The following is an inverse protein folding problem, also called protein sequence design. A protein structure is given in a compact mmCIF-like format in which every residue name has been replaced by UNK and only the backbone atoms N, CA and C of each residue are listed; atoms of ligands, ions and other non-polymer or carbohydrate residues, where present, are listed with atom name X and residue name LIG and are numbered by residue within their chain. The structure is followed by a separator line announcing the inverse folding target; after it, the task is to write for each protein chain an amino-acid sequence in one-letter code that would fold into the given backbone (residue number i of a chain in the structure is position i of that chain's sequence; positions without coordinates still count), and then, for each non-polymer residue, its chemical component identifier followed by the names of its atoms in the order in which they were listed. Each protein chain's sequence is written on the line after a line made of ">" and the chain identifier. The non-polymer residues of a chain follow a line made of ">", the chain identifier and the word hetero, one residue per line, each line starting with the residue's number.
data_IF_339841283864
#
_entry.id   IF_339841283864
#
_cell.length_a   1.000
_cell.length_b   1.000
_cell.length_c   1.000
_cell.angle_alpha   90.00
_cell.angle_beta   90.00
_cell.angle_gamma   90.00
#
_symmetry.space_group_name_H-M   'P 1'
#
loop_
_entity.id
_entity.type
_entity.pdbx_description
1 polymer ?
#
# COMPACT_ATOMS: atom_id res chain seq x y z
N UNK A 1 -12.16 27.47 -30.17
CA UNK A 1 -11.21 27.18 -29.23
C UNK A 1 -10.87 25.58 -28.86
N UNK A 2 -10.02 24.95 -29.44
CA UNK A 2 -9.63 23.49 -28.80
C UNK A 2 -9.69 23.56 -27.28
N UNK A 3 -10.81 22.80 -26.92
CA UNK A 3 -9.78 22.46 -25.47
C UNK A 3 -8.78 21.33 -25.32
N UNK A 4 -7.29 22.40 -24.77
CA UNK A 4 -6.39 21.06 -24.74
C UNK A 4 -7.36 20.67 -23.54
N UNK A 5 -7.00 19.01 -24.00
CA UNK A 5 -7.04 17.88 -22.85
C UNK A 5 -5.96 18.26 -22.18
N UNK A 6 -6.29 18.64 -20.95
CA UNK A 6 -5.34 18.43 -19.80
C UNK A 6 -4.83 17.18 -19.54
N UNK A 7 -3.66 16.79 -20.15
CA UNK A 7 -3.32 15.33 -19.20
C UNK A 7 -3.41 15.62 -17.61
N UNK A 8 -3.84 14.90 -17.00
CA UNK A 8 -3.86 14.65 -15.35
C UNK A 8 -2.73 13.41 -14.87
N UNK A 9 -1.71 14.01 -14.22
CA UNK A 9 -0.70 13.25 -13.75
C UNK A 9 -1.34 12.83 -12.67
N UNK A 10 -0.89 11.22 -11.92
CA UNK A 10 -1.46 11.13 -10.33
C UNK A 10 0.23 11.01 -10.08
N UNK A 11 0.24 11.79 -8.92
CA UNK A 11 1.80 11.53 -8.38
C UNK A 11 1.76 10.88 -7.48
N UNK A 12 2.38 9.83 -7.06
CA UNK A 12 2.18 8.94 -5.67
C UNK A 12 3.56 8.05 -5.97
N UNK A 13 3.81 6.98 -4.96
CA UNK A 13 5.02 6.20 -4.28
C UNK A 13 4.92 5.29 -3.85
N UNK A 14 5.45 4.02 -4.20
CA UNK A 14 5.41 2.97 -3.28
C UNK A 14 6.31 3.01 -2.16
N UNK A 15 5.36 2.58 -1.16
CA UNK A 15 6.65 2.96 0.33
C UNK A 15 6.57 1.94 1.11
N UNK A 16 7.70 1.61 1.39
CA UNK A 16 7.89 0.58 2.50
C UNK A 16 7.85 1.49 3.99
N UNK A 17 7.01 0.83 4.46
CA UNK A 17 6.50 0.79 5.80
C UNK A 17 7.07 0.04 6.94
N UNK A 18 7.70 0.76 7.50
CA UNK A 18 8.39 -0.64 9.07
C UNK A 18 7.39 -0.81 9.79
N UNK A 19 7.93 -1.84 10.51
CA UNK A 19 7.04 -2.34 11.57
C UNK A 19 6.76 -1.95 12.71
N UNK A 20 7.89 -0.96 13.31
CA UNK A 20 8.30 0.05 14.43
C UNK A 20 8.80 1.31 13.65
N UNK A 21 9.12 1.98 14.79
CA UNK A 21 9.60 3.36 14.58
C UNK A 21 10.83 3.08 13.77
N UNK A 22 10.96 4.52 12.80
CA UNK A 22 12.07 4.61 11.89
C UNK A 22 13.60 4.17 12.76
N UNK A 23 14.10 4.84 13.75
CA UNK A 23 15.36 4.97 14.98
C UNK A 23 15.63 2.96 15.22
N UNK A 24 14.41 2.05 15.28
CA UNK A 24 14.65 1.00 15.68
C UNK A 24 14.86 -0.27 14.79
N UNK A 25 15.98 -0.87 14.05
CA UNK A 25 17.01 -1.64 13.27
C UNK A 25 17.35 -2.86 13.46
N UNK A 26 16.43 -3.36 14.50
CA UNK A 26 17.02 -5.10 14.76
C UNK A 26 16.87 -6.01 13.36
N UNK A 27 17.07 -6.39 13.18
CA UNK A 27 17.46 -7.41 11.92
C UNK A 27 15.82 -8.30 11.97
N UNK A 28 15.61 -9.06 12.93
CA UNK A 28 15.07 -9.94 13.41
C UNK A 28 13.54 -9.40 13.26
N UNK A 29 13.61 -8.07 13.75
CA UNK A 29 12.20 -7.79 14.08
C UNK A 29 11.55 -6.52 12.87
N UNK A 30 12.77 -5.88 12.47
CA UNK A 30 12.65 -4.54 11.41
C UNK A 30 13.06 -4.74 10.25
N UNK A 31 13.64 -5.77 10.02
CA UNK A 31 14.50 -6.19 8.64
C UNK A 31 12.79 -6.72 7.51
N UNK A 32 11.64 -6.91 7.75
CA UNK A 32 10.16 -7.05 7.64
C UNK A 32 10.11 -5.70 7.19
N UNK A 33 9.59 -5.10 6.08
CA UNK A 33 8.76 -4.37 5.96
C UNK A 33 7.51 -4.00 4.77
N UNK A 34 6.43 -3.52 4.90
CA UNK A 34 5.09 -3.73 4.31
C UNK A 34 5.10 -2.73 3.17
N UNK A 35 4.22 -2.94 2.12
CA UNK A 35 4.16 -1.99 0.95
C UNK A 35 2.88 -1.24 1.25
N UNK A 36 3.11 -0.02 0.69
CA UNK A 36 1.69 1.00 0.70
C UNK A 36 2.02 1.78 0.02
N UNK A 37 0.76 1.89 -1.07
CA UNK A 37 0.69 2.80 -2.13
C UNK A 37 0.23 4.49 -1.18
N UNK A 38 0.95 5.26 -1.92
CA UNK A 38 1.12 6.46 -0.76
C UNK A 38 0.80 7.73 -2.42
N UNK A 39 -0.60 8.33 -2.34
CA UNK A 39 -1.03 9.15 -3.38
C UNK A 39 -0.87 10.47 -3.35
N UNK A 40 -0.82 11.20 -3.88
CA UNK A 40 -1.02 13.04 -3.69
C UNK A 40 -2.12 13.43 -4.02
N UNK A 41 -3.04 13.66 -3.63
CA UNK A 41 -4.52 14.24 -3.93
C UNK A 41 -4.64 15.63 -4.42
N UNK A 42 -3.68 16.33 -3.57
CA UNK A 42 -3.50 17.95 -3.70
C UNK A 42 -2.57 18.32 -3.98
N UNK A 43 -1.89 19.68 -3.81
CA UNK A 43 -0.81 20.32 -3.78
C UNK A 43 -0.23 19.90 -2.50
N UNK A 44 -1.01 20.17 -0.79
CA UNK A 44 -0.37 19.90 0.37
C UNK A 44 0.07 18.60 -0.03
N UNK A 45 -0.50 17.62 -0.23
CA UNK A 45 -0.43 15.99 -0.54
C UNK A 45 0.92 15.57 -1.33
N UNK A 46 1.07 17.06 -2.13
CA UNK A 46 2.55 16.24 -2.92
C UNK A 46 3.37 16.88 -2.08
N UNK A 47 3.36 17.63 -1.21
CA UNK A 47 4.76 18.05 -0.42
C UNK A 47 4.93 17.51 0.79
N UNK A 48 4.00 17.00 1.21
CA UNK A 48 4.08 15.55 2.47
C UNK A 48 4.33 14.58 1.66
N UNK A 49 3.99 14.30 0.54
CA UNK A 49 4.78 13.02 0.00
C UNK A 49 6.40 13.39 -0.36
N UNK A 50 6.58 14.38 -0.48
CA UNK A 50 7.95 14.50 -0.70
C UNK A 50 8.52 14.87 0.02
N UNK A 51 7.90 15.17 1.66
CA UNK A 51 8.54 14.75 2.74
C UNK A 51 9.25 13.69 3.06
N UNK A 52 8.13 12.93 3.25
CA UNK A 52 7.70 11.11 3.50
C UNK A 52 8.72 10.40 2.38
N UNK A 53 9.36 10.77 1.66
CA UNK A 53 10.25 10.38 0.74
C UNK A 53 11.37 10.75 0.65
N UNK A 54 11.50 11.86 1.45
CA UNK A 54 13.01 12.61 1.46
C UNK A 54 13.30 11.96 3.03
N UNK A 55 11.97 11.67 3.82
CA UNK A 55 12.75 11.58 5.57
C UNK A 55 12.92 9.65 5.39
N UNK A 56 12.52 9.11 4.34
CA UNK A 56 12.99 7.20 4.37
C UNK A 56 14.39 7.07 3.61
N UNK A 57 15.27 8.23 3.14
CA UNK A 57 15.95 8.08 2.99
C UNK A 57 17.15 8.63 3.68
N UNK A 58 17.03 9.61 4.28
CA UNK A 58 17.27 10.33 5.22
C UNK A 58 17.32 9.78 6.76
N UNK A 59 16.55 9.28 7.34
CA UNK A 59 16.10 8.74 8.51
C UNK A 59 15.75 7.65 8.89
N UNK A 60 14.79 6.84 7.87
CA UNK A 60 14.80 5.88 7.45
C UNK A 60 15.17 4.55 7.00
N UNK A 61 15.86 5.03 6.67
CA UNK A 61 17.28 3.50 5.94
C UNK A 61 17.58 2.73 6.56
N UNK A 62 17.02 1.64 6.30
CA UNK A 62 17.79 0.23 6.61
C UNK A 62 17.42 -0.82 5.67
N UNK A 63 18.58 -1.29 5.10
CA UNK A 63 18.39 -2.20 3.61
C UNK A 63 17.83 -1.36 2.34
N UNK A 64 16.68 -0.64 2.85
CA UNK A 64 15.62 0.18 1.99
C UNK A 64 15.08 1.23 2.56
N UNK A 65 14.80 2.69 2.33
CA UNK A 65 14.25 3.03 2.31
C UNK A 65 12.97 2.62 3.33
N UNK A 66 12.71 3.24 3.77
CA UNK A 66 11.47 3.04 4.90
C UNK A 66 10.51 4.33 5.42
N UNK A 67 9.39 4.46 5.65
CA UNK A 67 8.31 5.02 6.74
C UNK A 67 7.75 4.75 7.35
N UNK A 68 7.52 5.02 8.47
CA UNK A 68 6.64 4.44 9.76
C UNK A 68 5.41 4.82 10.00
N UNK A 69 4.30 4.80 10.99
CA UNK A 69 3.16 4.88 11.24
C UNK A 69 2.95 6.28 11.65
N UNK A 70 4.06 6.36 12.46
CA UNK A 70 4.18 8.17 13.34
C UNK A 70 4.78 9.24 11.92
N UNK A 71 5.31 8.84 10.95
CA UNK A 71 5.66 9.48 9.94
C UNK A 71 4.72 10.56 9.08
N UNK A 72 3.46 8.66 8.56
CA UNK A 72 2.68 8.66 7.87
C UNK A 72 1.23 9.38 8.82
N UNK A 73 1.18 9.54 9.54
CA UNK A 73 0.44 10.25 10.72
C UNK A 73 0.53 11.72 10.65
N UNK A 74 1.74 12.06 10.76
CA UNK A 74 2.83 13.70 10.51
C UNK A 74 2.31 14.12 9.17
N UNK A 75 2.14 13.72 8.45
CA UNK A 75 2.24 13.78 7.30
C UNK A 75 1.42 13.25 6.38
N UNK A 76 -0.46 13.61 7.15
CA UNK A 76 -1.04 12.74 6.36
C UNK A 76 -2.06 13.27 5.83
N UNK A 77 -2.09 14.80 5.31
CA UNK A 77 -2.90 15.81 5.24
C UNK A 77 -2.60 15.89 3.64
N UNK A 78 -3.95 15.79 2.64
CA UNK A 78 -3.62 15.81 1.20
C UNK A 78 -3.88 14.20 0.52
N UNK A 79 -3.37 13.54 1.42
CA UNK A 79 -2.52 11.83 1.00
C UNK A 79 -4.19 10.90 0.72
N UNK A 80 -3.62 10.19 -0.31
CA UNK A 80 -4.50 9.23 -0.70
C UNK A 80 -3.80 7.48 -0.15
N UNK A 81 -4.29 6.97 0.38
CA UNK A 81 -3.49 5.54 0.89
C UNK A 81 -4.40 4.78 0.47
N UNK A 82 -3.22 3.43 -0.28
CA UNK A 82 -4.11 1.70 -0.92
C UNK A 82 -3.60 1.17 -0.13
N UNK A 83 -4.10 -0.28 0.13
CA UNK A 83 -3.18 -1.13 1.07
C UNK A 83 -2.10 -1.81 0.30
N UNK A 84 -1.99 -1.26 -0.66
CA UNK A 84 -1.01 -2.39 -1.80
C UNK A 84 -1.36 -3.68 -2.32
N UNK A 85 -0.16 -4.39 -2.38
CA UNK A 85 -0.30 -6.18 -3.09
C UNK A 85 -0.41 -7.07 -1.74
N UNK A 86 0.33 -8.10 -2.00
CA UNK A 86 0.21 -9.20 -1.47
C UNK A 86 1.16 -8.99 -0.20
N UNK A 87 1.95 -7.58 -0.45
CA UNK A 87 2.84 -7.69 0.52
C UNK A 87 2.72 -6.29 1.40
N UNK A 88 1.64 -5.75 1.08
CA UNK A 88 0.89 -4.74 2.12
C UNK A 88 0.48 -5.66 3.34
N UNK A 89 0.69 -4.46 4.74
CA UNK A 89 0.58 -4.59 5.93
C UNK A 89 -0.51 -5.78 6.37
N UNK A 90 -2.07 -5.12 5.64
CA UNK A 90 -3.62 -5.86 6.04
C UNK A 90 -3.46 -7.00 5.33
N UNK A 91 -2.99 -7.67 4.28
CA UNK A 91 -2.78 -8.59 3.50
C UNK A 91 -1.66 -9.92 4.03
N UNK A 92 -0.57 -9.01 4.31
CA UNK A 92 0.17 -10.10 4.87
C UNK A 92 -0.36 -10.44 6.27
N UNK A 93 -0.74 -10.10 7.05
CA UNK A 93 -1.49 -10.37 8.45
C UNK A 93 -2.39 -11.70 8.38
N UNK A 94 -3.40 -11.04 7.26
CA UNK A 94 -4.59 -12.21 6.98
C UNK A 94 -3.91 -13.66 6.89
N UNK A 95 -2.68 -13.41 5.50
CA UNK A 95 -2.00 -14.43 5.15
C UNK A 95 -1.12 -15.17 5.68
N UNK A 96 -1.18 -15.06 6.81
CA UNK A 96 -0.26 -15.45 8.24
C UNK A 96 -1.11 -15.69 9.50
N UNK A 97 -2.52 -15.45 9.00
CA UNK A 97 -3.20 -15.84 9.94
C UNK A 97 -3.63 -14.84 11.85
N UNK A 98 -2.65 -13.76 11.14
CA UNK A 98 -2.78 -12.68 12.52
C UNK A 98 -4.21 -11.77 11.91
N UNK A 99 -5.37 -12.45 12.29
CA UNK A 99 -6.30 -12.09 11.59
C UNK A 99 -6.72 -10.46 12.64
N UNK A 100 -6.41 -10.48 13.99
CA UNK A 100 -6.80 -9.42 15.23
C UNK A 100 -6.01 -8.16 14.81
N UNK A 101 -4.82 -8.70 14.52
CA UNK A 101 -3.34 -7.29 13.51
C UNK A 101 -3.56 -7.12 12.42
N UNK A 102 -4.84 -7.95 11.35
CA UNK A 102 -5.36 -7.33 10.06
C UNK A 102 -6.18 -6.08 10.31
N UNK A 103 -7.07 -6.70 10.88
CA UNK A 103 -8.25 -5.72 11.88
C UNK A 103 -7.77 -4.48 12.68
N UNK A 104 -6.66 -4.54 13.44
CA UNK A 104 -6.12 -3.01 14.11
C UNK A 104 -5.46 -2.48 13.27
N UNK A 105 -4.57 -2.75 11.66
CA UNK A 105 -4.26 -2.42 10.78
C UNK A 105 -5.23 -1.32 10.11
N UNK A 106 -6.20 -1.76 9.50
CA UNK A 106 -7.39 -1.23 8.84
C UNK A 106 -7.84 -0.37 9.54
N UNK A 107 -8.14 -0.38 11.40
CA UNK A 107 -8.74 0.65 11.57
C UNK A 107 -7.88 1.46 12.05
N UNK A 108 -6.23 1.35 12.36
CA UNK A 108 -5.81 2.50 12.35
C UNK A 108 -5.53 3.38 11.16
N UNK A 109 -5.22 3.02 10.00
CA UNK A 109 -5.45 3.30 8.52
C UNK A 109 -6.51 4.41 8.62
N UNK A 110 -7.84 3.87 8.96
CA UNK A 110 -9.34 4.54 8.66
C UNK A 110 -9.68 5.52 9.12
N UNK A 111 -8.56 5.40 10.56
CA UNK A 111 -8.90 6.64 12.28
C UNK A 111 -7.69 7.43 11.28
N UNK A 112 -6.53 7.33 10.71
CA UNK A 112 -5.68 8.41 10.18
C UNK A 112 -6.19 8.94 8.99
N UNK A 113 -6.52 8.32 8.19
CA UNK A 113 -6.61 8.81 6.55
C UNK A 113 -8.47 8.69 6.59
N UNK A 114 -9.37 8.90 7.20
CA UNK A 114 -10.40 8.49 6.44
C UNK A 114 -10.86 8.05 5.71
N UNK A 115 -12.13 9.18 4.80
CA UNK A 115 -12.10 8.75 3.20
C UNK A 115 -11.06 8.74 2.05
N UNK A 116 -9.94 8.99 2.53
CA UNK A 116 -8.80 8.80 1.68
C UNK A 116 -7.96 7.03 2.15
N UNK A 117 -8.55 6.87 2.56
CA UNK A 117 -8.12 4.90 2.88
C UNK A 117 -8.74 4.49 1.87
N UNK A 118 -8.15 3.38 1.18
CA UNK A 118 -8.44 2.54 0.34
C UNK A 118 -8.33 1.03 0.23
N UNK A 119 -8.79 -0.24 0.49
CA UNK A 119 -8.25 -1.55 0.59
C UNK A 119 -8.15 -2.50 -1.08
N UNK A 120 -7.27 -2.49 -1.09
CA UNK A 120 -6.96 -2.98 -2.86
C UNK A 120 -6.97 -4.29 -2.73
N UNK A 121 -8.09 -4.80 -4.06
CA UNK A 121 -8.49 -6.17 -4.59
C UNK A 121 -7.35 -6.35 -5.93
N UNK A 122 -6.36 -7.22 -5.87
CA UNK A 122 -5.36 -7.83 -6.54
C UNK A 122 -6.12 -8.91 -7.87
N UNK A 123 -6.38 -9.24 -9.28
CA UNK A 123 -6.80 -10.39 -9.39
C UNK A 123 -5.82 -10.66 -10.60
N UNK A 124 -4.61 -11.52 -10.16
CA UNK A 124 -3.08 -11.53 -11.47
C UNK A 124 -3.66 -12.94 -12.07
N UNK A 125 -4.72 -13.44 -12.07
CA UNK A 125 -4.98 -14.64 -13.07
C UNK A 125 -4.85 -14.30 -14.53
N UNK A 126 -4.42 -15.44 -14.77
CA UNK A 126 -3.97 -15.30 -16.14
C UNK A 126 -4.53 -16.81 -17.12
N UNK A 127 -4.16 -16.89 -18.46
CA UNK A 127 -5.27 -18.02 -19.32
C UNK A 127 -4.44 -19.28 -18.87
N UNK A 128 -3.03 -19.26 -19.05
CA UNK A 128 -2.36 -20.52 -19.00
C UNK A 128 -2.26 -20.65 -17.72
N UNK A 129 -3.14 -21.76 -17.36
CA UNK A 129 -2.71 -22.90 -15.86
C UNK A 129 -1.48 -22.64 -15.14
N UNK A 130 -0.51 -22.70 -16.50
CA UNK A 130 1.12 -23.22 -15.99
C UNK A 130 1.89 -21.88 -15.44
N UNK A 131 1.37 -20.90 -15.81
CA UNK A 131 1.70 -19.47 -15.37
C UNK A 131 2.26 -19.59 -14.00
N UNK A 132 3.38 -18.74 -13.72
CA UNK A 132 3.46 -19.07 -12.16
C UNK A 132 2.65 -17.99 -11.36
N UNK A 133 2.22 -16.96 -11.63
CA UNK A 133 1.28 -16.16 -11.70
C UNK A 133 -0.85 -17.05 -10.97
N UNK A 134 -0.77 -17.76 -11.61
CA UNK A 134 -1.82 -19.04 -11.18
C UNK A 134 -1.38 -19.62 -9.98
N UNK A 135 0.21 -20.37 -9.87
CA UNK A 135 0.45 -20.88 -8.87
C UNK A 135 0.72 -20.27 -7.87
N UNK A 136 1.01 -19.24 -7.46
CA UNK A 136 1.90 -19.09 -6.52
C UNK A 136 1.09 -17.41 -6.14
N UNK A 137 0.90 -16.61 -6.75
CA UNK A 137 -0.01 -15.00 -6.48
C UNK A 137 -1.31 -15.09 -6.79
N UNK A 138 -1.74 -16.23 -7.70
CA UNK A 138 -3.43 -15.89 -7.44
C UNK A 138 -4.17 -16.30 -6.26
N UNK A 139 -3.78 -17.68 -5.86
CA UNK A 139 -4.29 -17.99 -4.82
C UNK A 139 -3.76 -17.70 -3.38
N UNK A 140 -2.93 -16.62 -3.22
CA UNK A 140 -2.90 -15.41 -2.14
C UNK A 140 -3.64 -14.60 -2.24
N UNK A 141 -3.78 -14.02 -3.29
CA UNK A 141 -4.99 -12.93 -3.83
C UNK A 141 -6.34 -13.48 -3.53
N UNK A 142 -6.52 -14.62 -3.79
CA UNK A 142 -8.26 -14.69 -3.83
C UNK A 142 -8.68 -14.98 -1.88
N UNK A 143 -7.12 -15.85 -1.23
CA UNK A 143 -7.85 -15.84 0.11
C UNK A 143 -7.79 -14.45 0.65
N UNK A 144 -7.02 -13.84 0.46
CA UNK A 144 -7.06 -12.41 1.09
C UNK A 144 -8.23 -11.66 0.67
N UNK A 145 -8.64 -11.33 -0.66
CA UNK A 145 -9.74 -10.43 -0.94
C UNK A 145 -11.01 -10.99 -0.37
N UNK A 146 -11.29 -12.13 -0.46
CA UNK A 146 -12.53 -12.65 0.70
C UNK A 146 -12.20 -11.57 1.57
N UNK A 147 -11.11 -11.80 2.60
CA UNK A 147 -11.03 -11.13 4.03
C UNK A 147 -11.00 -9.76 3.53
N UNK A 148 -9.96 -9.45 2.93
CA UNK A 148 -10.58 -7.58 2.87
C UNK A 148 -11.77 -7.00 2.20
N UNK A 149 -12.32 -7.53 1.73
CA UNK A 149 -13.86 -7.23 1.24
C UNK A 149 -15.24 -7.01 2.72
N UNK A 150 -15.03 -8.56 3.83
CA UNK A 150 -15.13 -8.50 4.89
C UNK A 150 -14.88 -7.17 5.52
N UNK A 151 -13.56 -6.77 5.67
CA UNK A 151 -12.71 -6.10 6.30
C UNK A 151 -13.66 -4.34 5.96
N UNK A 152 -13.45 -4.35 4.68
CA UNK A 152 -14.06 -3.29 4.10
C UNK A 152 -15.75 -2.70 4.65
N UNK A 153 -16.17 -3.71 4.43
CA UNK A 153 -17.57 -3.72 5.01
C UNK A 153 -17.86 -3.28 6.24
N UNK A 154 -16.87 -4.29 6.99
CA UNK A 154 -17.09 -4.08 8.65
C UNK A 154 -16.26 -2.52 9.10
N UNK A 155 -15.93 -2.07 8.69
CA UNK A 155 -15.25 -0.84 9.49
C UNK A 155 -15.51 0.23 7.97
N UNK A 156 -16.22 0.20 7.20
CA UNK A 156 -16.74 1.16 5.97
C UNK A 156 -15.15 1.68 5.38
N UNK A 157 -14.51 1.15 4.59
CA UNK A 157 -13.33 0.97 4.00
C UNK A 157 -14.17 1.01 2.77
N UNK A 158 -13.61 1.89 1.83
CA UNK A 158 -13.78 1.37 0.31
C UNK A 158 -12.93 0.60 -0.48
N UNK A 159 -13.41 0.09 -1.42
CA UNK A 159 -12.54 -0.78 -2.61
C UNK A 159 -12.13 -0.23 -3.44
N UNK A 160 -10.54 -0.19 -3.79
CA UNK A 160 -10.07 -0.26 -5.49
C UNK A 160 -9.65 -1.92 -6.19
N UNK A 161 -10.25 -1.54 -7.31
CA UNK A 161 -8.70 -2.97 -8.08
C UNK A 161 -8.07 -2.16 -8.76
N UNK A 162 -6.63 -3.15 -8.53
CA UNK A 162 -5.22 -2.53 -9.25
C UNK A 162 -4.57 -3.89 -9.43
N UNK A 163 -3.80 -3.40 -10.37
CA UNK A 163 -3.25 -4.68 -11.03
C UNK A 163 -1.71 -4.52 -10.41
N UNK A 164 -0.95 -3.69 -9.82
CA UNK A 164 0.52 -4.09 -9.35
C UNK A 164 1.34 -3.75 -10.64
N UNK A 165 1.23 -2.85 -11.68
CA UNK A 165 2.37 -2.99 -12.87
C UNK A 165 3.41 -2.84 -12.29
N UNK A 166 4.26 -3.44 -13.07
CA UNK A 166 5.73 -3.46 -13.22
C UNK A 166 6.34 -3.00 -14.31
N UNK A 167 5.68 -3.53 -15.59
CA UNK A 167 6.52 -3.31 -16.74
C UNK A 167 5.45 -2.58 -17.57
N UNK A 168 6.04 -2.11 -19.08
CA UNK A 168 5.53 -1.14 -19.95
C UNK A 168 4.98 -1.63 -21.02
N UNK A 169 5.69 -2.62 -21.71
CA UNK A 169 5.67 -3.21 -22.57
C UNK A 169 5.98 -4.92 -22.20
N UNK A 170 5.26 -5.82 -23.19
CA UNK A 170 5.48 -6.92 -22.70
C UNK A 170 6.71 -7.43 -22.87
N UNK A 171 7.41 -7.23 -23.50
CA UNK A 171 9.30 -7.99 -23.44
C UNK A 171 10.27 -7.18 -22.34
N UNK A 172 9.11 -6.61 -21.45
CA UNK A 172 9.70 -6.21 -20.28
C UNK A 172 9.99 -6.93 -19.17
#
# INVERSE_FOLDING_TARGET
>A
AARKRLFKPIFGCEMYVAPRRLDQMEKEKDGRRYHLIVLAKNETGYHNLVKLVSKSWTDGFYVRPRTDRFELEAHREGLIICSACIAGEVTRKILSGDLEGAEEAVQWYKRVFGDNYYLELQRHEVKDPDQRANRETFPLQQRANARLIELARKYDVKLICTNDCHFVEQED
#
